data_IF_816512534947
#
_entry.id   IF_816512534947
#
_cell.length_a   1.000
_cell.length_b   1.000
_cell.length_c   1.000
_cell.angle_alpha   90.00
_cell.angle_beta   90.00
_cell.angle_gamma   90.00
#
_symmetry.space_group_name_H-M   'P 1'
#
loop_
_entity.id
_entity.type
_entity.pdbx_description
1 polymer ?
#
# COMPACT_ATOMS: atom_id res chain seq x y z
N UNK A 1 -34.71 53.09 -32.48
CA UNK A 1 -34.02 54.20 -32.18
C UNK A 1 -33.05 54.27 -33.46
N UNK A 2 -32.93 55.37 -34.76
CA UNK A 2 -32.22 55.15 -35.78
C UNK A 2 -30.64 55.40 -35.12
N UNK A 3 -29.48 54.48 -34.56
CA UNK A 3 -28.48 54.54 -34.83
C UNK A 3 -27.62 55.56 -35.99
N UNK A 4 -26.58 56.03 -35.52
CA UNK A 4 -25.55 56.69 -36.36
C UNK A 4 -24.95 56.32 -37.20
N UNK A 5 -24.84 56.46 -38.51
CA UNK A 5 -24.27 55.54 -39.80
C UNK A 5 -23.03 55.81 -39.17
N UNK A 6 -22.11 54.81 -39.06
CA UNK A 6 -20.66 54.91 -38.80
C UNK A 6 -20.22 54.70 -39.94
N UNK A 7 -19.29 55.64 -39.14
CA UNK A 7 -18.12 56.56 -40.69
C UNK A 7 -17.40 55.48 -41.22
N UNK A 8 -16.71 55.86 -42.39
CA UNK A 8 -15.66 55.13 -43.45
C UNK A 8 -14.45 54.12 -42.34
N UNK A 9 -13.71 54.65 -41.21
CA UNK A 9 -12.67 54.74 -40.19
C UNK A 9 -13.31 53.68 -39.32
N UNK A 10 -14.48 54.00 -38.50
CA UNK A 10 -15.29 53.06 -37.24
C UNK A 10 -15.65 51.90 -38.07
N UNK A 11 -16.15 52.00 -39.50
CA UNK A 11 -16.32 50.78 -40.04
C UNK A 11 -15.19 49.58 -40.41
N UNK A 12 -13.97 50.23 -40.61
CA UNK A 12 -13.37 49.38 -41.38
C UNK A 12 -11.98 49.20 -39.99
N UNK A 13 -12.12 49.43 -38.31
CA UNK A 13 -11.78 49.10 -37.73
C UNK A 13 -13.17 47.99 -37.27
N UNK A 14 -14.06 48.42 -37.10
CA UNK A 14 -15.71 47.21 -36.44
C UNK A 14 -14.84 45.71 -37.25
N UNK A 15 -14.48 45.40 -38.74
CA UNK A 15 -14.69 44.68 -39.82
C UNK A 15 -13.00 44.17 -39.35
N UNK A 16 -12.34 44.71 -38.81
CA UNK A 16 -10.55 44.70 -38.49
C UNK A 16 -10.94 43.70 -37.09
N UNK A 17 -11.30 44.82 -36.10
CA UNK A 17 -12.14 43.56 -35.22
C UNK A 17 -12.83 42.33 -34.92
N UNK A 18 -13.80 42.69 -35.59
CA UNK A 18 -14.71 41.45 -35.72
C UNK A 18 -14.45 40.29 -36.37
N UNK A 19 -12.83 40.41 -37.58
CA UNK A 19 -12.77 39.48 -37.92
C UNK A 19 -11.39 38.87 -37.45
N UNK A 20 -10.53 39.14 -36.33
CA UNK A 20 -10.03 38.75 -35.49
C UNK A 20 -10.79 38.01 -34.30
N UNK A 21 -11.76 38.26 -34.05
CA UNK A 21 -12.85 37.63 -33.26
C UNK A 21 -13.41 36.37 -33.40
N UNK A 22 -13.74 36.17 -35.40
CA UNK A 22 -13.68 35.31 -35.90
C UNK A 22 -12.70 34.65 -35.72
N UNK A 23 -11.61 34.77 -36.33
CA UNK A 23 -10.45 33.72 -36.37
C UNK A 23 -10.18 33.17 -34.49
N UNK A 24 -10.16 33.99 -33.96
CA UNK A 24 -10.36 33.60 -32.58
C UNK A 24 -11.10 32.50 -31.53
N UNK A 25 -12.33 32.74 -32.16
CA UNK A 25 -13.72 31.40 -32.29
C UNK A 25 -13.34 30.17 -32.86
N UNK A 26 -13.10 30.40 -34.10
CA UNK A 26 -12.54 29.35 -35.36
C UNK A 26 -11.75 28.79 -33.93
N UNK A 27 -10.38 29.07 -34.20
CA UNK A 27 -9.51 28.34 -32.88
C UNK A 27 -10.03 27.57 -31.73
N UNK A 28 -10.91 28.59 -31.07
CA UNK A 28 -11.18 27.73 -29.88
C UNK A 28 -12.18 27.01 -29.81
N UNK A 29 -13.13 26.70 -31.30
CA UNK A 29 -13.87 25.61 -31.68
C UNK A 29 -12.83 24.44 -32.37
N UNK A 30 -11.66 24.78 -32.82
CA UNK A 30 -11.41 23.69 -33.09
C UNK A 30 -10.58 23.19 -32.08
N UNK A 31 -9.82 23.60 -30.79
CA UNK A 31 -9.40 23.53 -29.55
C UNK A 31 -10.06 22.37 -28.97
N UNK A 32 -11.98 22.56 -28.72
CA UNK A 32 -13.11 22.06 -28.29
C UNK A 32 -13.02 21.11 -28.94
N UNK A 33 -13.25 20.79 -30.29
CA UNK A 33 -13.00 19.48 -31.24
C UNK A 33 -11.93 18.73 -31.01
N UNK A 34 -10.82 19.11 -31.04
CA UNK A 34 -9.55 18.61 -30.67
C UNK A 34 -9.62 17.45 -29.55
N UNK A 35 -10.39 18.13 -28.73
CA UNK A 35 -10.24 17.47 -27.00
C UNK A 35 -10.21 16.52 -26.50
N UNK A 36 -8.91 15.78 -25.86
CA UNK A 36 -9.05 14.49 -25.72
C UNK A 36 -10.59 13.65 -24.83
N UNK A 37 -10.73 14.69 -24.06
CA UNK A 37 -11.93 14.44 -22.85
C UNK A 37 -13.42 14.34 -24.08
N UNK A 38 -13.67 14.95 -25.32
CA UNK A 38 -14.33 14.43 -26.28
C UNK A 38 -14.33 13.56 -26.82
N UNK A 39 -13.24 12.92 -27.17
CA UNK A 39 -12.71 12.07 -28.34
C UNK A 39 -13.41 10.55 -27.38
N UNK A 40 -12.86 10.52 -25.83
CA UNK A 40 -13.48 9.41 -25.13
C UNK A 40 -15.14 9.44 -24.82
N UNK A 41 -15.25 10.46 -24.63
CA UNK A 41 -17.18 10.74 -24.91
C UNK A 41 -18.02 10.32 -25.78
N UNK A 42 -17.16 10.33 -26.83
CA UNK A 42 -17.77 9.85 -28.30
C UNK A 42 -17.80 8.11 -28.32
N UNK A 43 -16.70 7.50 -28.22
CA UNK A 43 -16.52 6.22 -27.85
C UNK A 43 -16.75 5.07 -26.69
N UNK A 44 -16.86 5.98 -25.86
CA UNK A 44 -17.49 5.52 -24.55
C UNK A 44 -19.03 4.88 -24.18
N UNK A 45 -19.27 4.23 -23.38
CA UNK A 45 -20.81 3.74 -22.77
C UNK A 45 -20.81 4.53 -21.39
N UNK A 46 -21.84 5.62 -21.97
CA UNK A 46 -22.01 6.13 -21.05
C UNK A 46 -22.85 5.88 -20.22
N UNK A 47 -23.25 6.42 -18.61
CA UNK A 47 -24.03 6.37 -17.58
C UNK A 47 -24.14 7.19 -16.86
N UNK A 48 -25.48 7.33 -16.33
CA UNK A 48 -25.73 8.20 -15.40
C UNK A 48 -25.43 9.65 -15.57
N UNK A 49 -25.01 11.04 -14.46
CA UNK A 49 -24.70 12.00 -14.99
C UNK A 49 -24.12 12.74 -16.02
N UNK A 50 -22.91 11.27 -16.37
CA UNK A 50 -22.42 12.20 -17.77
C UNK A 50 -22.84 11.79 -18.70
N UNK A 51 -23.85 10.81 -18.64
CA UNK A 51 -24.84 10.20 -19.89
C UNK A 51 -25.37 11.33 -20.26
N UNK A 52 -25.97 12.07 -19.16
CA UNK A 52 -27.30 13.10 -19.28
C UNK A 52 -27.18 14.51 -19.74
N UNK A 53 -25.83 15.05 -19.21
CA UNK A 53 -24.98 16.03 -19.45
C UNK A 53 -24.71 16.13 -20.83
N UNK A 54 -23.66 14.95 -21.40
CA UNK A 54 -23.30 15.03 -22.61
C UNK A 54 -24.46 14.59 -23.62
N UNK A 55 -25.50 14.50 -23.14
CA UNK A 55 -26.49 14.24 -24.57
C UNK A 55 -27.00 15.81 -24.60
N UNK A 56 -27.38 16.71 -23.69
CA UNK A 56 -27.53 17.87 -23.51
C UNK A 56 -26.16 18.91 -24.63
N UNK A 57 -25.06 18.89 -23.85
CA UNK A 57 -23.60 19.63 -24.62
C UNK A 57 -24.14 19.11 -26.44
N UNK A 58 -23.84 17.53 -26.49
CA UNK A 58 -24.15 17.20 -27.55
C UNK A 58 -25.44 17.98 -28.58
N UNK A 59 -25.96 18.19 -28.30
CA UNK A 59 -27.23 19.11 -28.90
C UNK A 59 -26.82 20.27 -28.96
N UNK A 60 -25.95 20.77 -28.38
CA UNK A 60 -25.80 22.54 -28.35
C UNK A 60 -24.91 22.75 -29.25
N UNK A 61 -23.64 21.26 -29.24
CA UNK A 61 -22.62 21.11 -30.34
C UNK A 61 -22.79 21.37 -31.64
N UNK A 62 -24.13 21.03 -31.99
CA UNK A 62 -24.50 20.89 -33.62
C UNK A 62 -24.89 22.33 -33.74
N UNK A 63 -25.99 22.91 -32.99
CA UNK A 63 -26.08 24.62 -32.72
C UNK A 63 -24.99 25.56 -32.84
N UNK A 64 -24.08 25.30 -31.89
CA UNK A 64 -22.95 26.41 -32.13
C UNK A 64 -22.06 26.22 -33.62
N UNK A 65 -22.08 25.29 -33.95
CA UNK A 65 -20.99 25.39 -35.72
C UNK A 65 -22.25 25.72 -36.94
N UNK A 66 -23.29 25.44 -36.62
CA UNK A 66 -24.21 26.36 -37.40
C UNK A 66 -24.78 27.76 -36.80
N UNK A 67 -24.56 28.27 -35.63
CA UNK A 67 -24.57 29.45 -35.32
C UNK A 67 -23.23 30.87 -35.38
N UNK A 68 -21.91 29.64 -35.34
CA UNK A 68 -20.26 29.89 -36.07
C UNK A 68 -20.37 30.14 -37.70
N UNK A 69 -21.02 29.16 -37.93
CA UNK A 69 -21.25 29.25 -39.80
C UNK A 69 -22.26 30.48 -40.11
N UNK A 70 -23.59 31.00 -39.58
CA UNK A 70 -24.54 32.20 -39.21
C UNK A 70 -23.11 33.19 -39.39
N UNK A 71 -22.72 33.55 -38.49
CA UNK A 71 -21.59 34.53 -37.67
C UNK A 71 -20.72 35.00 -38.46
N UNK A 72 -20.08 33.87 -39.37
CA UNK A 72 -19.26 33.89 -40.63
C UNK A 72 -19.97 34.31 -41.88
N UNK A 73 -20.70 33.97 -42.13
CA UNK A 73 -21.41 34.11 -43.60
C UNK A 73 -21.79 35.81 -43.25
N UNK A 74 -22.66 36.27 -41.96
CA UNK A 74 -22.66 37.97 -42.13
C UNK A 74 -21.56 38.73 -42.29
N UNK A 75 -20.18 38.37 -41.75
CA UNK A 75 -18.99 39.07 -41.64
C UNK A 75 -18.24 39.26 -42.73
N UNK A 76 -18.90 38.05 -43.52
CA UNK A 76 -18.55 37.45 -45.04
C UNK A 76 -18.95 38.84 -46.01
N UNK A 77 -20.54 38.56 -45.92
CA UNK A 77 -20.77 39.40 -46.52
C UNK A 77 -20.87 41.06 -46.31
N UNK A 78 -20.50 41.65 -44.88
CA UNK A 78 -19.71 42.32 -44.40
C UNK A 78 -18.71 43.14 -45.68
N UNK A 79 -17.84 42.71 -45.02
CA UNK A 79 -16.73 42.39 -46.34
C UNK A 79 -16.82 42.73 -47.81
N UNK A 80 -17.86 41.82 -48.01
CA UNK A 80 -18.35 41.81 -49.74
C UNK A 80 -18.68 43.16 -49.88
N UNK A 81 -19.47 43.73 -49.15
CA UNK A 81 -20.28 44.84 -49.39
C UNK A 81 -19.03 46.47 -49.08
N UNK A 82 -18.30 45.99 -48.53
CA UNK A 82 -16.72 47.26 -47.70
C UNK A 82 -15.80 46.94 -49.22
N UNK A 83 -16.23 46.04 -49.75
CA UNK A 83 -15.38 46.11 -51.26
C UNK A 83 -15.51 45.84 -52.33
N UNK A 84 -17.12 46.21 -52.63
CA UNK A 84 -17.69 46.65 -53.66
C UNK A 84 -17.62 47.93 -54.28
N UNK A 85 -16.72 48.83 -53.50
CA UNK A 85 -16.02 50.28 -53.65
C UNK A 85 -15.00 50.88 -53.53
N UNK A 86 -13.92 51.32 -53.82
CA UNK A 86 -12.83 51.95 -53.00
C UNK A 86 -12.85 53.00 -52.03
N UNK A 87 -14.41 54.05 -52.35
CA UNK A 87 -14.81 54.68 -51.30
C UNK A 87 -16.65 54.50 -51.20
N UNK A 88 -16.61 53.63 -50.26
CA UNK A 88 -18.61 53.78 -49.93
C UNK A 88 -19.01 55.06 -49.69
N UNK A 89 -20.36 54.80 -50.75
CA UNK A 89 -21.81 55.50 -50.29
C UNK A 89 -22.27 55.53 -49.32
N UNK A 90 -23.22 56.39 -49.11
CA UNK A 90 -23.84 56.82 -48.23
C UNK A 90 -24.67 55.77 -47.54
N UNK A 91 -25.60 55.04 -48.67
CA UNK A 91 -26.02 53.45 -49.15
C UNK A 91 -25.61 52.53 -48.59
N UNK A 92 -24.37 52.25 -49.19
CA UNK A 92 -23.03 51.31 -48.61
C UNK A 92 -22.79 51.30 -47.11
N UNK A 93 -22.35 52.42 -46.13
CA UNK A 93 -22.59 52.98 -45.08
C UNK A 93 -23.78 52.61 -44.43
N UNK A 94 -25.13 53.06 -44.57
CA UNK A 94 -26.38 52.56 -44.13
C UNK A 94 -26.28 50.68 -44.00
N UNK A 95 -25.96 50.54 -44.87
CA UNK A 95 -25.69 49.09 -45.05
C UNK A 95 -25.23 48.08 -44.13
N UNK A 96 -23.53 48.80 -44.28
CA UNK A 96 -22.34 48.50 -43.16
C UNK A 96 -22.96 48.51 -41.63
N UNK A 97 -23.85 50.03 -41.99
CA UNK A 97 -23.94 49.77 -40.12
C UNK A 97 -24.75 48.63 -39.71
N UNK A 98 -26.03 48.47 -40.65
CA UNK A 98 -27.02 47.96 -40.12
C UNK A 98 -26.25 46.00 -39.87
N UNK A 99 -25.44 46.02 -40.87
CA UNK A 99 -24.34 44.33 -40.93
C UNK A 99 -23.69 44.54 -39.78
N UNK A 100 -23.27 45.78 -39.37
CA UNK A 100 -22.46 45.31 -37.99
C UNK A 100 -23.39 45.75 -36.55
N UNK A 101 -24.11 46.27 -36.47
CA UNK A 101 -24.74 46.74 -35.32
C UNK A 101 -25.98 46.16 -34.77
N UNK A 102 -27.34 46.43 -36.26
CA UNK A 102 -28.18 45.79 -36.37
C UNK A 102 -28.52 44.03 -36.20
N UNK A 103 -29.60 43.83 -35.89
CA UNK A 103 -29.68 41.95 -36.12
C UNK A 103 -29.87 41.85 -37.76
N UNK A 104 -28.83 41.28 -37.66
CA UNK A 104 -28.37 40.92 -39.07
C UNK A 104 -27.73 39.27 -39.03
N UNK A 105 -28.12 38.54 -38.04
CA UNK A 105 -27.56 37.46 -38.20
C UNK A 105 -29.20 36.63 -38.34
N UNK A 106 -29.25 35.84 -39.69
CA UNK A 106 -30.44 35.49 -40.01
C UNK A 106 -30.52 33.76 -39.81
N UNK A 107 -31.02 33.29 -38.94
CA UNK A 107 -31.27 31.56 -38.40
C UNK A 107 -32.09 30.91 -39.02
N UNK A 108 -32.58 31.22 -40.42
CA UNK A 108 -33.79 30.66 -41.39
C UNK A 108 -33.18 29.38 -41.05
N UNK A 109 -34.15 28.66 -40.87
CA UNK A 109 -34.10 27.22 -41.05
C UNK A 109 -32.99 26.13 -40.10
N UNK A 110 -32.32 26.65 -39.08
CA UNK A 110 -32.29 26.25 -38.08
C UNK A 110 -33.32 24.88 -37.40
N UNK A 111 -32.83 23.78 -37.66
CA UNK A 111 -33.54 22.67 -36.99
C UNK A 111 -32.77 22.50 -35.34
N UNK A 112 -33.76 23.13 -34.27
CA UNK A 112 -33.50 22.63 -32.98
C UNK A 112 -33.81 20.98 -32.70
N UNK A 113 -32.68 20.24 -32.03
CA UNK A 113 -33.03 18.75 -31.44
C UNK A 113 -34.09 19.01 -30.78
N UNK A 114 -35.21 17.85 -30.65
CA UNK A 114 -36.16 18.11 -29.89
C UNK A 114 -35.84 17.94 -28.32
N UNK A 115 -35.04 18.01 -27.84
CA UNK A 115 -34.40 18.07 -26.49
C UNK A 115 -34.33 19.47 -25.70
N UNK A 116 -34.39 20.12 -26.91
CA UNK A 116 -33.95 21.62 -26.75
C UNK A 116 -35.48 22.62 -26.98
N UNK A 117 -36.51 21.89 -27.37
CA UNK A 117 -37.54 22.45 -28.13
C UNK A 117 -38.58 23.05 -26.70
N UNK A 118 -39.17 23.50 -26.88
CA UNK A 118 -40.14 24.34 -25.38
C UNK A 118 -41.11 23.75 -25.95
N UNK A 119 -42.26 23.17 -25.52
CA UNK A 119 -44.16 22.40 -25.75
C UNK A 119 -44.94 23.92 -26.63
N UNK A 120 -44.31 25.07 -26.32
CA UNK A 120 -44.99 26.50 -27.02
C UNK A 120 -44.18 27.12 -27.54
N UNK A 121 -42.74 26.57 -28.32
CA UNK A 121 -41.98 27.21 -29.07
C UNK A 121 -42.44 27.01 -30.42
N UNK A 122 -42.11 28.17 -31.25
CA UNK A 122 -42.27 28.24 -32.76
C UNK A 122 -41.09 27.06 -33.07
N UNK A 123 -41.56 25.87 -33.99
CA UNK A 123 -40.53 24.65 -34.04
C UNK A 123 -39.47 25.50 -35.35
N UNK A 124 -39.24 26.44 -36.14
CA UNK A 124 -38.20 27.38 -36.62
C UNK A 124 -38.32 29.03 -36.00
N UNK A 125 -37.67 29.09 -35.28
CA UNK A 125 -37.71 30.62 -34.45
C UNK A 125 -36.64 31.29 -35.71
N UNK A 126 -37.67 31.81 -36.95
CA UNK A 126 -36.56 33.08 -37.37
C UNK A 126 -36.12 34.29 -36.48
N UNK A 127 -35.21 33.94 -35.62
CA UNK A 127 -34.45 34.67 -34.58
C UNK A 127 -33.63 35.51 -35.29
N UNK A 128 -33.39 36.72 -35.70
CA UNK A 128 -32.48 37.74 -36.08
C UNK A 128 -31.85 38.28 -34.83
N UNK A 129 -30.60 38.12 -34.47
CA UNK A 129 -29.30 38.55 -33.58
C UNK A 129 -28.45 39.61 -34.03
N UNK A 130 -28.06 39.64 -33.37
CA UNK A 130 -27.02 40.66 -33.55
C UNK A 130 -25.93 39.95 -33.45
N UNK A 131 -24.90 40.45 -34.11
CA UNK A 131 -23.36 39.82 -34.25
C UNK A 131 -22.87 39.62 -32.56
N UNK A 132 -22.91 40.50 -31.84
CA UNK A 132 -22.88 40.58 -30.22
C UNK A 132 -23.77 39.35 -29.44
N UNK A 133 -24.65 39.24 -29.63
CA UNK A 133 -25.73 38.19 -28.77
C UNK A 133 -25.40 36.68 -29.72
N UNK A 134 -25.23 37.00 -30.44
CA UNK A 134 -24.80 35.50 -31.55
C UNK A 134 -23.43 34.84 -30.37
N UNK A 135 -22.43 35.66 -30.30
CA UNK A 135 -21.46 35.24 -29.94
C UNK A 135 -21.55 35.32 -28.41
N UNK A 136 -22.39 35.50 -27.53
CA UNK A 136 -22.57 35.18 -26.05
C UNK A 136 -22.95 34.55 -25.70
N UNK A 137 -24.01 33.98 -26.93
CA UNK A 137 -24.94 32.94 -26.76
C UNK A 137 -24.24 31.37 -26.75
N UNK A 138 -23.61 31.75 -27.94
CA UNK A 138 -22.30 30.40 -28.30
C UNK A 138 -21.49 30.69 -27.81
N UNK A 139 -20.97 31.73 -26.81
CA UNK A 139 -19.86 31.39 -25.50
C UNK A 139 -20.61 30.65 -24.30
N UNK A 140 -22.02 30.38 -24.22
CA UNK A 140 -22.66 30.04 -23.38
C UNK A 140 -22.58 28.67 -23.58
N UNK A 141 -23.05 28.41 -24.28
CA UNK A 141 -22.83 26.82 -25.20
C UNK A 141 -20.89 26.39 -24.61
N UNK A 142 -20.39 27.04 -26.01
CA UNK A 142 -19.17 26.91 -25.38
C UNK A 142 -18.34 26.91 -24.11
N UNK A 143 -18.79 27.69 -23.36
CA UNK A 143 -18.68 27.16 -21.91
C UNK A 143 -19.15 25.83 -21.17
N UNK A 144 -20.12 25.94 -21.20
CA UNK A 144 -21.14 24.62 -21.37
C UNK A 144 -20.55 23.33 -21.57
N UNK A 145 -19.86 23.27 -22.83
CA UNK A 145 -19.10 22.20 -23.35
C UNK A 145 -17.87 21.84 -22.70
N UNK A 146 -17.05 23.11 -22.91
CA UNK A 146 -15.55 23.22 -22.29
C UNK A 146 -15.37 22.81 -20.88
N UNK A 147 -16.10 22.93 -19.81
CA UNK A 147 -16.40 22.69 -18.70
C UNK A 147 -16.70 21.07 -18.54
N UNK A 148 -17.48 20.46 -19.10
CA UNK A 148 -17.81 19.30 -19.32
C UNK A 148 -16.49 18.51 -19.74
N UNK A 149 -16.17 18.60 -20.70
CA UNK A 149 -15.19 17.69 -21.11
C UNK A 149 -13.60 18.09 -21.06
N UNK A 150 -13.33 19.28 -19.93
CA UNK A 150 -12.40 19.13 -19.01
C UNK A 150 -12.52 18.68 -17.73
N UNK A 151 -13.84 18.53 -17.28
CA UNK A 151 -14.33 17.57 -15.99
C UNK A 151 -13.85 16.55 -16.45
N UNK A 152 -14.48 15.79 -17.41
CA UNK A 152 -14.37 14.31 -17.74
C UNK A 152 -12.70 13.87 -18.06
N UNK A 153 -12.43 14.88 -18.40
CA UNK A 153 -10.79 14.07 -18.55
C UNK A 153 -9.89 14.05 -17.67
N UNK A 154 -10.14 15.42 -16.83
CA UNK A 154 -9.36 15.22 -15.50
C UNK A 154 -10.00 13.75 -14.74
N UNK A 155 -11.08 13.89 -14.89
CA UNK A 155 -11.20 12.30 -13.67
C UNK A 155 -11.01 11.29 -14.39
N UNK A 156 -10.68 10.74 -15.92
CA UNK A 156 -10.39 9.93 -16.56
C UNK A 156 -8.67 9.95 -16.94
N UNK A 157 -8.25 11.19 -16.53
CA UNK A 157 -6.87 11.32 -16.67
C UNK A 157 -5.88 10.59 -15.01
N UNK A 158 -6.78 11.05 -14.31
CA UNK A 158 -6.70 10.97 -12.72
C UNK A 158 -6.82 9.32 -11.85
N UNK A 159 -7.98 9.09 -12.04
CA UNK A 159 -8.55 7.98 -11.27
C UNK A 159 -8.26 6.60 -11.84
N UNK A 160 -8.47 6.11 -13.38
CA UNK A 160 -8.26 4.98 -13.90
C UNK A 160 -6.63 4.42 -13.52
N UNK A 161 -5.33 5.43 -14.21
CA UNK A 161 -4.68 4.91 -13.81
C UNK A 161 -3.89 4.83 -11.97
N UNK A 162 -4.45 5.50 -10.86
CA UNK A 162 -4.46 5.17 -9.67
C UNK A 162 -4.98 3.88 -9.36
N UNK A 163 -6.32 3.45 -9.71
CA UNK A 163 -7.09 2.43 -9.45
C UNK A 163 -6.18 1.33 -9.96
N UNK A 164 -5.21 1.18 -11.28
CA UNK A 164 -4.57 0.35 -11.93
C UNK A 164 -3.54 -0.07 -11.14
N UNK A 165 -2.97 0.94 -10.44
CA UNK A 165 -1.96 1.44 -10.01
C UNK A 165 -2.10 0.19 -8.78
N UNK A 166 -3.50 0.69 -8.33
CA UNK A 166 -3.65 -0.04 -6.43
C UNK A 166 -4.17 -1.62 -6.98
N UNK A 167 -4.51 -2.08 -7.93
CA UNK A 167 -5.12 -3.94 -8.59
C UNK A 167 -3.79 -3.96 -8.01
N UNK A 168 -2.59 -3.32 -8.82
CA UNK A 168 -1.27 -4.00 -9.37
C UNK A 168 -0.74 -4.92 -7.84
N UNK A 169 -0.57 -3.62 -6.68
CA UNK A 169 -0.38 -3.90 -5.28
C UNK A 169 -0.93 -4.38 -4.85
N UNK A 170 -2.52 -4.46 -4.80
CA UNK A 170 -3.43 -5.84 -4.17
C UNK A 170 -3.05 -7.19 -4.95
N UNK A 171 -2.15 -7.23 -5.94
CA UNK A 171 -1.75 -8.43 -6.78
C UNK A 171 -0.75 -8.78 -6.18
N UNK A 172 0.21 -7.84 -5.70
CA UNK A 172 1.54 -8.42 -5.12
C UNK A 172 1.81 -8.65 -3.65
N UNK A 173 0.00 -8.14 -3.07
CA UNK A 173 -0.22 -8.91 -1.53
C UNK A 173 -0.76 -10.31 -1.55
N UNK A 174 -1.39 -9.92 -2.94
CA UNK A 174 -1.92 -11.45 -2.62
C UNK A 174 -1.01 -12.73 -2.90
N UNK A 175 0.00 -12.20 -3.94
CA UNK A 175 1.68 -13.18 -3.77
C UNK A 175 1.80 -13.25 -2.94
N UNK A 176 2.17 -12.75 -1.87
CA UNK A 176 3.02 -12.59 -0.28
C UNK A 176 2.43 -13.19 0.41
N UNK A 177 0.69 -12.99 0.62
CA UNK A 177 0.13 -14.13 1.82
C UNK A 177 0.14 -15.77 0.39
N UNK A 178 0.01 -15.62 -0.37
CA UNK A 178 0.24 -17.36 -1.40
C UNK A 178 1.51 -17.24 -0.83
N UNK A 179 2.99 -16.46 -0.97
CA UNK A 179 4.11 -17.18 -0.40
C UNK A 179 3.96 -17.85 1.02
N UNK A 180 3.25 -16.69 1.76
CA UNK A 180 3.21 -16.99 3.69
C UNK A 180 2.25 -18.48 3.47
N UNK A 181 1.92 -18.81 2.51
CA UNK A 181 1.19 -20.50 3.20
C UNK A 181 2.14 -21.72 2.82
N UNK A 182 3.07 -21.36 1.86
CA UNK A 182 4.02 -22.08 1.65
C UNK A 182 4.55 -22.66 3.14
N UNK A 183 3.94 -23.87 3.98
CA UNK A 183 4.77 -24.16 4.78
C UNK A 183 6.47 -25.24 4.57
N UNK A 184 7.04 -24.66 4.98
CA UNK A 184 8.37 -24.99 4.88
C UNK A 184 8.45 -26.37 5.69
N UNK A 185 9.15 -27.45 5.31
CA UNK A 185 9.59 -28.50 5.79
C UNK A 185 9.50 -28.73 6.87
N UNK A 186 9.06 -30.04 8.22
CA UNK A 186 9.41 -30.19 9.47
C UNK A 186 11.15 -29.63 9.33
N UNK A 187 11.49 -29.09 10.34
CA UNK A 187 13.15 -29.08 11.06
C UNK A 187 13.29 -30.87 11.19
N UNK A 188 14.73 -30.93 10.82
CA UNK A 188 15.61 -31.92 10.44
C UNK A 188 15.52 -32.76 11.78
N UNK A 189 15.05 -34.05 12.28
CA UNK A 189 15.14 -35.10 13.32
C UNK A 189 13.88 -34.90 14.10
N UNK A 190 12.78 -34.13 13.95
CA UNK A 190 11.88 -34.27 14.36
C UNK A 190 10.77 -34.70 13.38
N UNK A 191 10.45 -35.97 12.96
CA UNK A 191 8.77 -36.24 12.67
C UNK A 191 7.61 -36.88 12.96
N UNK A 192 6.62 -35.96 13.28
CA UNK A 192 5.65 -36.38 13.92
C UNK A 192 4.71 -37.35 13.46
N UNK A 193 3.71 -38.23 13.76
CA UNK A 193 3.18 -38.99 12.87
C UNK A 193 2.07 -37.90 12.18
N UNK A 194 2.55 -38.90 10.54
CA UNK A 194 1.61 -38.20 9.68
C UNK A 194 -0.09 -38.41 10.12
N UNK A 195 -1.09 -37.73 11.11
CA UNK A 195 -2.18 -37.37 10.96
C UNK A 195 -3.08 -36.36 10.15
N UNK A 196 -4.11 -36.37 9.55
CA UNK A 196 -4.72 -35.57 8.47
C UNK A 196 -4.54 -33.95 8.66
N UNK A 197 -3.83 -33.51 8.29
CA UNK A 197 -4.02 -31.75 8.35
C UNK A 197 -5.01 -31.36 7.83
N UNK A 198 -5.37 -30.62 8.87
CA UNK A 198 -6.52 -29.74 8.75
C UNK A 198 -6.43 -28.62 7.98
N UNK A 199 -7.72 -27.95 7.16
CA UNK A 199 -7.27 -27.36 6.32
C UNK A 199 -7.12 -25.71 7.05
N UNK A 200 -6.50 -25.24 6.56
CA UNK A 200 -5.28 -23.80 7.66
C UNK A 200 -6.78 -23.11 7.89
N UNK A 201 -7.43 -23.07 9.11
CA UNK A 201 -8.59 -22.12 9.57
C UNK A 201 -8.18 -20.63 9.73
N UNK A 202 -6.78 -20.38 10.03
CA UNK A 202 -6.32 -18.77 10.08
C UNK A 202 -5.95 -18.61 8.72
N UNK A 203 -5.80 -18.90 7.41
CA UNK A 203 -5.30 -18.85 6.94
C UNK A 203 -5.73 -17.58 5.72
N UNK A 204 -4.83 -16.23 6.05
CA UNK A 204 -5.38 -15.17 5.31
C UNK A 204 -6.17 -15.19 4.69
N UNK A 205 -6.85 -13.71 4.83
CA UNK A 205 -8.55 -13.01 4.61
C UNK A 205 -8.55 -12.99 2.86
N UNK A 206 -8.41 -14.51 2.09
CA UNK A 206 -8.63 -14.16 0.69
C UNK A 206 -10.28 -13.92 0.22
N UNK A 207 -11.29 -13.73 1.03
CA UNK A 207 -12.52 -13.40 1.21
C UNK A 207 -12.37 -11.48 1.38
N UNK A 208 -11.10 -10.98 1.77
CA UNK A 208 -11.65 -9.57 1.99
C UNK A 208 -10.75 -9.29 0.60
N UNK A 209 -9.31 -9.99 0.41
CA UNK A 209 -8.73 -9.67 -0.76
C UNK A 209 -9.61 -9.37 -2.02
N UNK A 210 -10.17 -10.60 -2.04
CA UNK A 210 -11.35 -10.89 -3.52
C UNK A 210 -12.09 -9.48 -3.08
N UNK A 211 -13.07 -9.55 -2.09
CA UNK A 211 -14.43 -8.22 -1.87
C UNK A 211 -13.30 -6.88 -2.21
N UNK A 212 -12.25 -6.56 -2.10
CA UNK A 212 -11.23 -5.34 -2.33
C UNK A 212 -11.19 -5.37 -3.83
N UNK A 213 -10.75 -6.39 -4.35
CA UNK A 213 -10.47 -6.16 -6.07
C UNK A 213 -11.73 -6.33 -6.38
N UNK A 214 -12.61 -7.05 -6.00
CA UNK A 214 -14.14 -6.69 -6.77
C UNK A 214 -14.45 -5.12 -6.47
N UNK A 215 -14.50 -4.58 -5.54
CA UNK A 215 -15.08 -2.83 -5.03
C UNK A 215 -13.79 -2.32 -6.21
N UNK A 216 -12.57 -2.65 -6.11
CA UNK A 216 -11.44 -1.77 -7.02
C UNK A 216 -11.97 -1.97 -8.70
N UNK A 217 -12.38 -3.10 -8.95
CA UNK A 217 -12.80 -3.09 -10.47
C UNK A 217 -14.19 -2.33 -10.53
N UNK A 218 -15.25 -2.67 -9.77
CA UNK A 218 -16.43 -2.06 -9.57
C UNK A 218 -15.78 -0.38 -9.83
N UNK A 219 -15.03 -0.31 -8.56
CA UNK A 219 -14.79 1.59 -8.48
C UNK A 219 -14.36 2.61 -10.57
N UNK A 220 -13.45 1.45 -10.86
CA UNK A 220 -12.97 1.34 -12.28
C UNK A 220 -13.82 1.33 -13.31
N UNK A 221 -14.69 0.63 -13.45
CA UNK A 221 -16.21 0.20 -14.02
C UNK A 221 -16.93 1.66 -14.12
N UNK A 222 -17.08 2.49 -12.72
CA UNK A 222 -18.03 3.51 -12.78
C UNK A 222 -17.23 4.50 -13.17
N UNK A 223 -15.99 4.66 -12.98
CA UNK A 223 -15.08 6.06 -13.07
C UNK A 223 -15.66 5.78 -14.81
N UNK A 224 -15.37 4.66 -15.37
CA UNK A 224 -14.91 4.94 -16.74
C UNK A 224 -16.21 4.80 -17.64
N UNK A 225 -17.63 4.75 -16.56
CA UNK A 225 -18.77 5.10 -17.43
C UNK A 225 -19.41 6.51 -16.98
N UNK A 226 -19.53 6.76 -15.87
CA UNK A 226 -19.71 8.07 -15.04
C UNK A 226 -18.67 8.72 -14.29
N UNK A 227 -18.18 9.32 -15.09
CA UNK A 227 -16.60 10.21 -14.58
C UNK A 227 -17.60 11.51 -13.90
N UNK A 228 -18.17 12.12 -13.93
CA UNK A 228 -18.94 12.78 -13.40
C UNK A 228 -19.60 12.70 -12.14
N UNK A 229 -19.59 11.81 -11.78
CA UNK A 229 -20.29 11.01 -10.48
C UNK A 229 -18.93 11.07 -9.59
N UNK A 230 -17.70 11.35 -10.18
CA UNK A 230 -16.19 12.11 -9.49
C UNK A 230 -16.26 13.13 -9.38
N UNK A 231 -16.98 13.94 -10.03
CA UNK A 231 -16.40 14.91 -10.20
C UNK A 231 -16.65 16.49 -9.08
N UNK A 232 -16.14 16.98 -8.56
CA UNK A 232 -16.82 18.07 -7.65
C UNK A 232 -16.78 19.69 -7.87
N UNK A 233 -17.78 20.47 -8.73
CA UNK A 233 -17.37 21.22 -8.99
C UNK A 233 -17.26 22.46 -7.69
N UNK A 234 -16.53 23.26 -8.51
CA UNK A 234 -16.19 24.76 -6.99
C UNK A 234 -17.56 25.29 -7.07
N UNK A 235 -17.98 24.88 -6.22
CA UNK A 235 -19.11 26.23 -5.89
C UNK A 235 -18.21 27.19 -5.14
N UNK A 236 -18.35 28.60 -6.15
CA UNK A 236 -18.18 29.86 -5.59
C UNK A 236 -18.05 29.87 -4.11
N UNK A 237 -17.21 30.41 -3.09
CA UNK A 237 -17.69 30.39 -1.72
C UNK A 237 -18.92 31.06 -1.33
N UNK A 238 -19.95 30.63 -0.86
CA UNK A 238 -20.81 30.94 -0.58
C UNK A 238 -20.87 32.22 0.89
N UNK A 239 -21.03 33.52 -0.02
CA UNK A 239 -20.88 34.66 0.62
C UNK A 239 -21.50 34.60 2.31
N UNK A 240 -20.57 34.20 2.99
CA UNK A 240 -20.98 34.09 4.43
C UNK A 240 -21.95 35.03 4.85
N UNK A 241 -23.52 34.48 5.01
CA UNK A 241 -24.65 35.62 5.50
C UNK A 241 -24.30 36.11 6.83
N UNK A 242 -23.56 37.00 6.84
CA UNK A 242 -23.09 37.76 7.98
C UNK A 242 -24.56 38.47 8.16
N UNK A 243 -25.58 39.16 9.50
CA UNK A 243 -26.17 39.57 9.19
C UNK A 243 -25.64 41.20 9.18
N UNK A 244 -26.81 41.71 8.65
CA UNK A 244 -26.81 43.64 8.83
C UNK A 244 -26.43 44.19 10.28
N UNK A 245 -25.15 45.28 10.28
CA UNK A 245 -25.70 46.21 10.56
C UNK A 245 -24.75 47.45 10.25
N UNK A 246 -24.82 48.40 9.52
CA UNK A 246 -24.72 49.94 10.09
C UNK A 246 -23.53 50.87 9.92
N UNK A 247 -23.02 51.72 9.04
CA UNK A 247 -22.88 52.66 8.98
C UNK A 247 -22.30 53.49 7.67
N UNK A 248 -22.96 54.27 6.76
CA UNK A 248 -22.61 55.00 5.90
C UNK A 248 -21.11 56.04 6.13
N UNK A 249 -20.60 55.95 4.72
CA UNK A 249 -20.62 56.84 3.83
C UNK A 249 -19.87 57.05 2.79
N UNK A 250 -20.14 57.96 1.25
CA UNK A 250 -19.38 57.96 0.52
C UNK A 250 -19.61 57.61 -1.06
N UNK A 251 -19.66 58.94 -1.94
CA UNK A 251 -20.13 58.56 -3.51
C UNK A 251 -18.58 58.36 -4.39
N UNK A 252 -18.86 57.77 -5.09
CA UNK A 252 -18.20 58.06 -6.70
C UNK A 252 -18.86 57.25 -7.60
N UNK A 253 -19.29 58.12 -8.79
CA UNK A 253 -19.39 57.70 -9.99
C UNK A 253 -18.65 56.75 -10.69
N UNK A 254 -19.46 56.34 -11.76
CA UNK A 254 -18.12 55.46 -12.40
C UNK A 254 -19.30 53.88 -12.89
N UNK A 255 -19.35 54.30 -14.20
CA UNK A 255 -20.42 53.76 -15.38
C UNK A 255 -19.58 52.96 -15.58
N UNK A 256 -18.90 51.41 -15.37
CA UNK A 256 -17.77 50.69 -15.93
C UNK A 256 -18.82 49.31 -17.10
N UNK A 257 -18.90 49.64 -18.24
CA UNK A 257 -18.49 49.08 -19.41
C UNK A 257 -17.71 47.96 -19.13
N UNK A 258 -19.01 46.61 -19.22
CA UNK A 258 -18.83 45.41 -19.27
C UNK A 258 -18.09 44.94 -20.80
N UNK A 259 -17.13 45.33 -21.08
CA UNK A 259 -15.98 44.94 -22.10
C UNK A 259 -16.10 44.11 -22.78
N UNK A 260 -17.01 43.03 -22.67
CA UNK A 260 -17.35 41.12 -23.13
C UNK A 260 -16.48 41.08 -24.15
N UNK A 261 -15.30 41.67 -24.66
CA UNK A 261 -14.36 41.07 -25.79
C UNK A 261 -13.83 39.83 -25.81
N UNK A 262 -13.34 38.84 -26.70
CA UNK A 262 -12.68 38.12 -26.64
C UNK A 262 -11.26 38.67 -26.96
N UNK A 263 -10.76 39.16 -25.71
CA UNK A 263 -9.46 40.28 -25.92
C UNK A 263 -8.48 39.83 -26.93
N UNK A 264 -7.37 40.86 -27.11
CA UNK A 264 -6.83 41.31 -28.45
C UNK A 264 -5.44 39.72 -28.04
N UNK A 265 -5.07 39.46 -28.92
CA UNK A 265 -4.15 38.56 -28.73
C UNK A 265 -2.64 39.27 -29.07
N UNK A 266 -2.08 39.18 -27.70
CA UNK A 266 -0.14 39.41 -27.96
C UNK A 266 0.61 38.33 -28.49
N UNK A 267 1.08 38.72 -29.27
CA UNK A 267 1.98 37.63 -30.00
C UNK A 267 3.14 37.11 -29.05
N UNK A 268 3.08 35.75 -29.35
CA UNK A 268 4.02 34.65 -29.01
C UNK A 268 4.42 34.67 -27.55
N UNK A 269 4.00 33.73 -26.62
CA UNK A 269 4.66 32.83 -25.61
C UNK A 269 3.93 32.14 -25.08
N UNK A 270 4.10 30.74 -25.14
CA UNK A 270 3.74 29.59 -24.95
C UNK A 270 2.12 29.18 -25.20
N UNK A 271 1.63 27.48 -25.38
CA UNK A 271 1.28 26.82 -25.19
C UNK A 271 -0.05 27.22 -23.91
N UNK A 272 -0.71 28.16 -24.22
CA UNK A 272 -1.87 28.06 -22.78
C UNK A 272 -2.70 27.18 -22.21
N UNK A 273 -1.84 26.83 -21.20
CA UNK A 273 -2.11 25.95 -20.32
C UNK A 273 -3.83 26.00 -20.31
N UNK A 274 -4.55 24.79 -20.66
CA UNK A 274 -6.36 24.69 -20.62
C UNK A 274 -6.81 25.40 -19.49
N UNK A 275 -7.52 26.39 -18.95
CA UNK A 275 -8.31 27.08 -17.76
C UNK A 275 -8.01 25.89 -16.96
N UNK A 276 -7.44 26.06 -15.43
CA UNK A 276 -7.69 24.45 -14.68
C UNK A 276 -9.30 24.77 -14.28
N UNK A 277 -9.52 23.60 -14.61
CA UNK A 277 -10.71 23.16 -14.62
C UNK A 277 -11.08 23.34 -13.41
N UNK A 278 -12.57 23.87 -13.32
CA UNK A 278 -13.46 24.17 -12.04
C UNK A 278 -13.41 23.97 -11.23
N UNK A 279 -13.08 22.60 -10.85
CA UNK A 279 -13.31 21.61 -9.73
C UNK A 279 -12.37 20.78 -9.20
N UNK A 280 -12.24 19.66 -8.98
CA UNK A 280 -11.89 18.50 -8.27
C UNK A 280 -12.06 17.65 -9.13
N UNK A 281 -11.12 16.08 -8.54
CA UNK A 281 -11.70 14.64 -8.47
C UNK A 281 -12.26 13.97 -7.20
N UNK A 282 -13.03 13.85 -7.10
CA UNK A 282 -13.76 13.13 -5.48
C UNK A 282 -12.68 11.65 -5.41
N UNK A 283 -11.58 11.38 -4.83
CA UNK A 283 -10.76 10.43 -4.39
C UNK A 283 -11.59 9.92 -3.66
N UNK A 284 -12.53 9.97 -2.44
CA UNK A 284 -12.74 9.45 -1.00
C UNK A 284 -13.04 7.97 -1.33
N UNK A 285 -13.59 7.64 -2.09
CA UNK A 285 -14.05 5.91 -2.37
C UNK A 285 -12.27 5.23 -2.85
N UNK A 286 -11.75 5.85 -3.65
CA UNK A 286 -10.35 5.67 -4.06
C UNK A 286 -9.24 5.47 -2.71
N UNK A 287 -9.43 6.67 -2.01
CA UNK A 287 -8.70 6.92 -0.89
C UNK A 287 -9.17 5.88 0.55
N UNK A 288 -10.49 5.31 0.67
CA UNK A 288 -10.94 4.25 1.70
C UNK A 288 -10.17 2.63 0.75
N UNK A 289 -10.86 2.21 -0.07
CA UNK A 289 -9.74 1.35 -0.78
C UNK A 289 -8.38 1.22 -0.57
N UNK A 290 -7.77 2.40 -0.77
CA UNK A 290 -6.39 1.90 -0.80
C UNK A 290 -5.74 1.87 0.71
N UNK A 291 -6.30 2.19 1.81
CA UNK A 291 -6.30 2.33 3.21
C UNK A 291 -6.80 0.58 3.49
N UNK A 292 -8.00 0.21 3.25
CA UNK A 292 -8.34 -1.00 2.87
C UNK A 292 -6.85 -2.17 2.45
N UNK A 293 -6.70 -1.81 1.37
CA UNK A 293 -4.92 -2.55 0.89
C UNK A 293 -4.20 -2.19 2.06
N UNK A 294 -3.75 -1.12 2.37
CA UNK A 294 -2.30 -0.72 2.95
C UNK A 294 -2.57 -1.21 4.53
N UNK A 295 -3.91 -1.51 4.75
CA UNK A 295 -4.23 -2.37 6.42
C UNK A 295 -4.13 -4.15 5.95
N UNK A 296 -4.57 -4.51 5.23
CA UNK A 296 -4.41 -5.94 4.79
C UNK A 296 -2.89 -6.30 4.34
N UNK A 297 -2.45 -5.38 3.92
CA UNK A 297 -1.02 -5.33 3.44
C UNK A 297 0.36 -5.76 5.09
N UNK A 298 -0.66 -4.84 5.93
CA UNK A 298 -0.30 -4.64 7.17
C UNK A 298 -0.51 -5.71 8.01
N UNK A 299 -1.22 -6.58 7.98
CA UNK A 299 -1.70 -7.42 8.57
C UNK A 299 -1.18 -8.84 8.00
N UNK A 300 -1.11 -9.10 6.72
CA UNK A 300 -0.23 -9.87 6.04
C UNK A 300 1.27 -9.78 6.00
N UNK A 301 2.29 -8.85 6.87
CA UNK A 301 3.30 -8.76 7.03
C UNK A 301 3.10 -8.72 8.26
N UNK A 302 2.80 -8.72 9.32
CA UNK A 302 2.71 -9.05 10.92
C UNK A 302 2.42 -10.51 10.93
N UNK A 303 1.49 -11.49 9.91
CA UNK A 303 1.44 -12.79 10.00
C UNK A 303 2.65 -13.50 9.39
N UNK A 304 3.27 -12.81 8.69
CA UNK A 304 5.00 -13.51 8.13
C UNK A 304 5.53 -13.22 9.15
N UNK A 305 5.78 -12.28 9.59
CA UNK A 305 6.78 -12.02 11.34
C UNK A 305 6.27 -13.11 11.93
N UNK A 306 5.27 -12.96 12.42
CA UNK A 306 4.88 -13.93 13.77
C UNK A 306 5.51 -15.63 12.79
N UNK A 307 5.03 -15.84 12.15
CA UNK A 307 5.22 -17.30 11.25
C UNK A 307 6.68 -17.52 11.68
N UNK A 308 7.39 -16.39 10.80
CA UNK A 308 8.94 -16.97 10.95
C UNK A 308 9.42 -16.77 12.17
N UNK A 309 8.83 -16.12 13.39
CA UNK A 309 9.46 -16.27 14.60
C UNK A 309 9.16 -17.38 15.60
N UNK A 310 7.99 -17.77 14.86
CA UNK A 310 7.34 -19.35 15.15
C UNK A 310 8.00 -20.30 14.93
N UNK A 311 8.64 -20.42 13.49
CA UNK A 311 9.45 -21.31 13.05
C UNK A 311 10.89 -21.69 13.82
N UNK A 312 11.33 -20.34 14.00
CA UNK A 312 12.62 -19.71 14.89
C UNK A 312 12.71 -20.56 15.78
N UNK A 313 11.62 -20.47 16.62
CA UNK A 313 11.30 -21.08 17.75
C UNK A 313 11.25 -22.46 18.12
N UNK A 314 10.86 -22.90 16.86
CA UNK A 314 10.26 -24.49 17.35
C UNK A 314 11.30 -24.89 16.71
N UNK A 315 12.39 -24.78 15.52
CA UNK A 315 13.68 -24.89 15.29
C UNK A 315 14.61 -25.00 16.55
N UNK A 316 14.89 -23.91 17.41
CA UNK A 316 15.23 -24.00 18.37
C UNK A 316 15.15 -25.27 19.82
N UNK A 317 13.69 -25.36 19.69
CA UNK A 317 13.16 -26.02 20.94
C UNK A 317 13.47 -27.65 20.04
N UNK A 318 13.77 -27.96 19.00
CA UNK A 318 13.55 -29.46 19.00
C UNK A 318 15.05 -29.76 18.62
N UNK A 319 15.89 -28.61 18.61
CA UNK A 319 17.33 -28.78 19.00
C UNK A 319 17.83 -29.18 20.41
N UNK A 320 16.69 -28.42 21.48
CA UNK A 320 17.44 -28.51 22.61
C UNK A 320 16.70 -29.87 23.35
N UNK A 321 15.68 -29.91 22.18
CA UNK A 321 15.16 -31.69 22.92
C UNK A 321 15.79 -32.78 22.55
N UNK A 322 17.00 -32.36 21.55
CA UNK A 322 18.02 -33.24 20.74
C UNK A 322 19.29 -33.23 21.85
N UNK A 323 19.28 -32.19 22.45
CA UNK A 323 20.66 -31.68 22.65
C UNK A 323 20.47 -32.71 24.24
N UNK A 324 19.35 -32.36 24.89
CA UNK A 324 18.82 -33.06 26.40
C UNK A 324 18.88 -34.89 25.81
N UNK A 325 18.31 -35.24 24.79
CA UNK A 325 18.83 -36.64 24.81
C UNK A 325 19.65 -37.22 24.40
N UNK A 326 20.92 -36.52 23.45
CA UNK A 326 22.56 -36.77 23.45
C UNK A 326 22.65 -36.86 24.82
N UNK A 327 22.54 -35.82 25.95
CA UNK A 327 23.16 -35.54 26.93
C UNK A 327 22.68 -37.08 28.01
N UNK A 328 21.39 -37.55 27.54
CA UNK A 328 20.82 -38.56 28.52
C UNK A 328 21.62 -39.85 28.24
N UNK A 329 21.61 -39.99 26.61
CA UNK A 329 22.46 -40.96 26.00
C UNK A 329 23.95 -41.22 26.53
N UNK A 330 24.83 -40.29 26.68
CA UNK A 330 26.19 -40.01 26.99
C UNK A 330 26.40 -40.21 28.63
N UNK A 331 24.77 -40.07 28.98
CA UNK A 331 25.31 -40.50 30.64
C UNK A 331 24.88 -41.93 30.75
N UNK A 332 23.89 -42.28 30.33
CA UNK A 332 23.89 -44.14 30.28
C UNK A 332 24.99 -44.87 29.69
N UNK A 333 25.87 -44.28 28.79
CA UNK A 333 27.20 -45.24 28.39
C UNK A 333 28.15 -44.49 29.59
N UNK A 334 28.24 -43.33 30.42
CA UNK A 334 28.89 -43.25 31.16
C UNK A 334 28.88 -44.24 32.03
N UNK A 335 27.75 -44.08 32.65
CA UNK A 335 26.85 -45.21 33.98
C UNK A 335 27.20 -46.64 33.85
N UNK A 336 27.35 -46.86 32.47
CA UNK A 336 28.08 -48.73 32.42
C UNK A 336 29.57 -48.41 32.70
N UNK A 337 30.31 -47.52 32.20
CA UNK A 337 31.52 -47.47 32.54
C UNK A 337 31.62 -47.26 33.68
N UNK A 338 31.32 -46.11 34.86
CA UNK A 338 31.46 -46.19 36.37
C UNK A 338 30.99 -47.68 36.98
N UNK A 339 29.63 -47.97 36.48
CA UNK A 339 29.57 -49.49 37.15
C UNK A 339 30.56 -50.57 36.88
N UNK A 340 31.38 -50.85 35.87
CA UNK A 340 32.52 -51.53 35.25
C UNK A 340 33.47 -51.06 36.46
N UNK A 341 34.16 -49.74 36.55
CA UNK A 341 35.24 -49.17 37.35
C UNK A 341 35.33 -48.90 38.49
N UNK A 342 34.25 -48.65 39.29
CA UNK A 342 33.87 -48.50 40.72
C UNK A 342 32.95 -49.38 41.61
N UNK A 343 33.32 -49.82 42.67
CA UNK A 343 32.59 -51.11 43.13
C UNK A 343 32.03 -50.02 44.06
N UNK A 344 31.08 -50.97 43.92
CA UNK A 344 29.29 -50.26 45.07
C UNK A 344 28.97 -49.31 44.96
N UNK A 345 29.31 -48.60 43.23
CA UNK A 345 28.79 -47.32 42.76
C UNK A 345 27.69 -47.38 43.30
N UNK A 346 26.89 -46.26 44.12
CA UNK A 346 25.59 -45.78 44.21
C UNK A 346 25.56 -44.59 42.95
N UNK A 347 25.18 -45.06 41.57
CA UNK A 347 24.51 -44.33 40.15
C UNK A 347 23.35 -44.45 40.76
N UNK A 348 22.53 -43.55 40.76
CA UNK A 348 21.04 -43.31 40.17
C UNK A 348 20.79 -43.94 39.14
N UNK A 349 19.16 -44.30 39.11
CA UNK A 349 18.52 -44.10 37.96
C UNK A 349 18.70 -43.21 37.34
N UNK A 350 18.68 -43.15 35.83
CA UNK A 350 18.68 -42.51 35.27
C UNK A 350 17.22 -42.42 34.44
N UNK A 351 16.75 -40.17 34.36
CA UNK A 351 15.67 -40.77 33.56
C UNK A 351 15.53 -40.79 32.83
N UNK A 352 14.50 -40.96 32.57
CA UNK A 352 13.89 -41.53 30.65
C UNK A 352 13.49 -40.32 30.22
N UNK A 353 12.79 -40.03 28.39
CA UNK A 353 12.78 -38.90 27.84
C UNK A 353 11.08 -38.60 28.01
N UNK A 354 10.89 -37.51 28.07
CA UNK A 354 9.57 -36.70 28.85
C UNK A 354 8.42 -37.37 27.27
N UNK A 355 7.36 -38.04 27.43
CA UNK A 355 6.44 -38.28 26.50
C UNK A 355 5.55 -37.80 26.95
N UNK A 356 5.06 -36.71 27.42
CA UNK A 356 4.83 -34.79 27.68
C UNK A 356 5.28 -33.99 27.06
N UNK A 357 6.49 -33.75 26.92
CA UNK A 357 7.07 -33.13 25.83
C UNK A 357 6.97 -33.30 24.48
N UNK A 358 7.06 -34.78 23.87
CA UNK A 358 6.83 -35.03 22.90
C UNK A 358 5.28 -35.19 22.47
N UNK A 359 4.52 -35.06 23.19
CA UNK A 359 3.38 -35.46 22.76
C UNK A 359 3.08 -34.02 22.26
N UNK A 360 3.42 -32.31 23.55
CA UNK A 360 3.11 -30.97 23.14
C UNK A 360 4.09 -30.30 21.97
N UNK A 361 5.10 -31.30 21.16
CA UNK A 361 5.65 -30.84 20.21
C UNK A 361 4.93 -31.35 19.00
N UNK A 362 4.44 -32.01 19.14
CA UNK A 362 3.62 -33.59 18.27
C UNK A 362 2.23 -32.17 17.89
N UNK A 363 1.53 -31.42 19.54
CA UNK A 363 0.38 -30.40 19.23
C UNK A 363 0.97 -29.38 18.60
N UNK A 364 2.27 -28.42 18.41
CA UNK A 364 2.87 -27.44 18.23
C UNK A 364 3.20 -27.81 16.41
N UNK A 365 3.61 -29.14 16.04
CA UNK A 365 3.14 -29.06 14.68
C UNK A 365 2.07 -29.23 13.90
N UNK A 366 0.94 -29.48 14.68
CA UNK A 366 -0.02 -29.98 14.34
C UNK A 366 -0.76 -28.27 13.78
N UNK A 367 -0.29 -27.54 14.87
CA UNK A 367 -0.57 -25.84 14.71
C UNK A 367 -0.14 -25.55 13.47
N UNK A 368 1.21 -25.42 13.34
CA UNK A 368 2.17 -25.06 12.43
C UNK A 368 2.01 -25.44 10.97
N UNK A 369 1.62 -26.77 11.14
CA UNK A 369 1.03 -27.37 9.65
C UNK A 369 -0.52 -26.52 8.89
N UNK A 370 -1.24 -26.68 10.21
CA UNK A 370 -2.62 -25.98 10.70
C UNK A 370 -2.18 -24.34 10.06
N UNK A 371 -1.53 -23.32 10.23
CA UNK A 371 -1.11 -22.26 9.90
C UNK A 371 -1.67 -21.29 10.78
N UNK A 372 -1.94 -21.88 12.34
CA UNK A 372 -2.80 -21.61 13.24
C UNK A 372 -1.46 -20.72 14.43
N UNK A 373 -0.83 -19.90 13.99
CA UNK A 373 0.47 -19.40 14.37
C UNK A 373 -0.78 -18.20 15.71
N UNK A 374 -1.14 -17.73 15.85
CA UNK A 374 -1.84 -17.02 17.32
C UNK A 374 -2.02 -18.20 18.83
N UNK A 375 -2.35 -19.39 18.11
CA UNK A 375 -2.38 -20.21 19.12
C UNK A 375 -1.24 -20.97 19.50
N UNK A 376 -0.54 -21.38 18.77
CA UNK A 376 0.88 -21.73 18.80
C UNK A 376 1.53 -20.69 19.13
N UNK A 377 1.78 -19.73 19.35
CA UNK A 377 2.39 -18.64 20.51
C UNK A 377 2.66 -19.34 21.82
N UNK A 378 1.57 -19.25 22.72
CA UNK A 378 1.56 -19.91 23.91
C UNK A 378 1.82 -20.95 24.40
N UNK A 379 1.62 -22.28 23.31
CA UNK A 379 2.21 -23.97 23.49
C UNK A 379 3.72 -23.24 23.52
N UNK A 380 4.22 -22.64 22.14
CA UNK A 380 5.33 -22.98 22.17
C UNK A 380 5.96 -22.25 23.72
N UNK A 381 5.80 -21.49 24.27
CA UNK A 381 6.44 -20.67 25.51
C UNK A 381 6.24 -21.79 26.29
N UNK A 382 5.70 -22.77 26.39
CA UNK A 382 5.67 -23.47 27.49
C UNK A 382 6.63 -24.93 27.43
N UNK A 383 6.45 -25.15 25.81
CA UNK A 383 7.30 -26.27 25.40
C UNK A 383 8.93 -25.83 25.25
N UNK A 384 9.23 -25.01 24.94
CA UNK A 384 10.53 -24.32 25.86
C UNK A 384 10.84 -24.14 26.83
N UNK A 385 10.11 -23.85 27.97
CA UNK A 385 10.61 -23.71 28.89
C UNK A 385 10.29 -25.07 29.44
N UNK A 386 9.55 -26.32 29.24
CA UNK A 386 9.78 -27.67 29.62
C UNK A 386 11.12 -28.33 28.49
N UNK A 387 11.16 -28.02 27.45
CA UNK A 387 12.82 -28.62 26.62
C UNK A 387 13.79 -28.12 27.63
N UNK A 388 14.17 -26.89 28.22
CA UNK A 388 14.66 -26.08 28.39
C UNK A 388 15.17 -26.87 30.24
N UNK A 389 14.15 -27.36 30.69
CA UNK A 389 13.83 -28.10 32.00
C UNK A 389 14.73 -29.48 31.93
N UNK A 390 13.96 -30.16 30.81
CA UNK A 390 14.69 -31.46 30.60
C UNK A 390 16.04 -31.22 29.69
N UNK A 391 16.78 -30.52 29.52
CA UNK A 391 17.73 -30.30 29.50
C UNK A 391 18.75 -30.07 30.19
N UNK A 392 18.47 -29.07 31.35
CA UNK A 392 19.41 -29.17 32.83
C UNK A 392 18.98 -30.18 33.50
N UNK A 393 17.93 -31.13 33.44
CA UNK A 393 17.88 -32.57 34.17
C UNK A 393 18.64 -33.43 33.74
N UNK A 394 19.20 -33.46 32.39
CA UNK A 394 20.05 -34.29 31.96
C UNK A 394 21.19 -34.36 32.04
N UNK A 395 21.48 -33.12 31.92
CA UNK A 395 23.06 -32.56 32.64
C UNK A 395 23.02 -32.77 33.80
N UNK A 396 21.83 -32.39 34.97
CA UNK A 396 22.10 -32.90 36.36
C UNK A 396 22.79 -34.61 36.48
N UNK A 397 22.33 -35.42 35.98
CA UNK A 397 22.16 -36.81 35.59
C UNK A 397 23.16 -37.21 35.17
N UNK A 398 23.74 -36.53 34.25
CA UNK A 398 25.11 -36.68 33.49
C UNK A 398 26.18 -36.06 34.68
N UNK A 399 26.62 -35.29 35.28
CA UNK A 399 27.07 -34.77 36.40
C UNK A 399 27.30 -36.08 37.29
N UNK A 400 26.08 -36.27 38.17
CA UNK A 400 25.85 -36.89 38.76
C UNK A 400 26.39 -38.34 38.85
N UNK A 401 26.28 -38.97 37.98
CA UNK A 401 26.65 -40.44 36.86
C UNK A 401 28.48 -40.20 37.17
N UNK A 402 29.02 -38.81 36.64
CA UNK A 402 30.27 -38.79 36.52
C UNK A 402 31.10 -38.17 37.31
N UNK A 403 30.56 -37.93 38.74
CA UNK A 403 31.13 -37.55 39.98
C UNK A 403 31.97 -38.95 40.78
N UNK A 404 31.41 -39.89 40.45
CA UNK A 404 32.17 -41.31 41.36
C UNK A 404 33.89 -41.54 40.78
N UNK A 405 33.84 -40.93 38.88
CA UNK A 405 35.31 -41.15 38.43
C UNK A 405 35.84 -39.84 38.56
N UNK A 406 35.60 -39.04 39.10
CA UNK A 406 35.66 -37.95 38.95
C UNK A 406 36.64 -37.75 40.79
N UNK A 407 35.77 -38.29 41.28
CA UNK A 407 36.51 -38.17 43.14
C UNK A 407 37.59 -39.82 42.80
N UNK A 408 37.70 -40.47 41.80
CA UNK A 408 38.66 -41.10 41.87
C UNK A 408 39.61 -40.40 41.24
N UNK A 409 39.99 -39.46 40.10
CA UNK A 409 40.96 -38.68 39.06
C UNK A 409 41.46 -37.83 40.48
N UNK A 410 40.50 -37.15 41.49
CA UNK A 410 41.24 -36.69 42.08
C UNK A 410 42.13 -37.08 43.17
N UNK A 411 41.72 -37.88 44.29
CA UNK A 411 42.37 -39.20 44.97
C UNK A 411 43.51 -39.30 44.47
N UNK A 412 43.61 -39.56 43.39
CA UNK A 412 44.84 -40.02 42.42
C UNK A 412 45.48 -38.84 42.31
N UNK A 413 45.87 -37.95 41.96
CA UNK A 413 46.18 -36.27 41.91
C UNK A 413 46.44 -35.91 43.84
N UNK A 414 45.61 -36.61 44.18
CA UNK A 414 45.85 -35.87 45.43
C UNK A 414 46.97 -37.47 46.48
N UNK A 415 47.16 -38.19 46.29
CA UNK A 415 47.97 -39.18 46.04
C UNK A 415 49.02 -38.83 45.49
N UNK A 416 49.05 -38.58 44.54
CA UNK A 416 50.80 -37.90 44.01
C UNK A 416 51.64 -36.45 44.71
N UNK A 417 50.60 -36.20 44.91
CA UNK A 417 51.21 -34.53 45.52
C UNK A 417 51.14 -34.61 46.72
N UNK A 418 50.88 -35.71 47.38
CA UNK A 418 51.42 -36.71 48.89
C UNK A 418 52.54 -37.38 48.74
N UNK A 419 52.72 -37.58 47.77
CA UNK A 419 54.24 -38.50 47.61
C UNK A 419 55.16 -37.36 47.07
N UNK A 420 54.87 -36.23 46.59
CA UNK A 420 55.92 -35.51 46.21
C UNK A 420 56.49 -34.38 47.18
N UNK A 421 55.44 -34.33 48.33
CA UNK A 421 55.89 -33.93 49.35
C UNK A 421 56.60 -34.62 50.37
N UNK A 422 56.08 -36.06 50.66
CA UNK A 422 57.35 -36.65 51.21
C UNK A 422 58.83 -36.94 50.43
N UNK A 423 58.74 -36.76 49.27
CA UNK A 423 60.17 -36.61 48.57
C UNK A 423 61.18 -35.41 49.14
N UNK A 424 60.37 -33.86 48.98
CA UNK A 424 61.01 -32.67 49.41
C UNK A 424 61.25 -32.50 50.94
N UNK A 425 60.47 -33.99 51.63
CA UNK A 425 60.94 -34.44 53.23
C UNK A 425 61.83 -34.95 53.14
N UNK A 426 62.48 -35.74 52.01
CA UNK A 426 63.44 -37.06 52.67
C UNK A 426 63.20 -38.34 53.19
N UNK A 427 61.44 -38.39 53.13
CA UNK A 427 60.86 -39.70 54.01
C UNK A 427 60.36 -40.84 52.92
N UNK A 428 60.55 -40.79 51.93
CA UNK A 428 60.07 -41.71 50.80
C UNK A 428 60.97 -42.89 51.02
N UNK A 429 61.95 -43.23 51.53
CA UNK A 429 62.17 -43.93 52.27
C UNK A 429 61.42 -44.98 53.32
N UNK A 430 60.83 -44.18 54.25
CA UNK A 430 60.18 -44.92 55.33
C UNK A 430 59.38 -45.67 54.61
N UNK A 431 59.89 -47.45 55.72
CA UNK A 431 59.05 -48.34 55.38
C UNK A 431 57.20 -47.77 55.10
N UNK A 432 57.00 -47.69 56.23
CA UNK A 432 55.81 -46.98 56.77
C UNK A 432 54.98 -46.50 55.64
N UNK A 433 55.42 -45.09 55.04
CA UNK A 433 54.96 -44.07 54.14
C UNK A 433 54.75 -45.53 52.67
N UNK A 434 55.83 -45.85 52.65
CA UNK A 434 55.78 -47.28 51.39
C UNK A 434 54.83 -48.08 51.39
N UNK A 435 54.50 -48.43 52.29
CA UNK A 435 53.80 -49.29 52.24
C UNK A 435 51.91 -48.93 52.55
N UNK A 436 51.85 -47.37 53.09
CA UNK A 436 50.57 -46.95 52.74
C UNK A 436 50.28 -46.55 51.41
N UNK A 437 51.70 -45.86 50.96
CA UNK A 437 51.25 -45.78 49.61
C UNK A 437 50.80 -46.53 48.44
N UNK A 438 51.38 -48.29 48.80
CA UNK A 438 51.58 -49.12 47.57
C UNK A 438 49.98 -49.35 48.03
N UNK A 439 49.27 -49.42 49.28
CA UNK A 439 48.41 -49.80 49.66
C UNK A 439 47.21 -49.04 48.82
N UNK A 440 47.46 -47.62 49.16
CA UNK A 440 46.68 -46.93 48.41
C UNK A 440 46.58 -46.84 46.93
N UNK A 441 47.88 -47.23 46.81
CA UNK A 441 48.10 -46.97 44.78
C UNK A 441 47.03 -48.03 44.26
N UNK A 442 47.23 -49.64 44.79
CA UNK A 442 46.96 -50.58 45.00
C UNK A 442 45.31 -50.02 44.40
N UNK A 443 44.87 -49.55 45.44
CA UNK A 443 43.27 -49.59 45.47
C UNK A 443 42.60 -48.64 44.45
N UNK A 444 43.76 -47.50 44.08
CA UNK A 444 43.40 -46.17 43.24
C UNK A 444 43.50 -46.93 41.87
N UNK A 445 44.71 -47.62 41.26
CA UNK A 445 44.83 -48.24 40.30
C UNK A 445 44.23 -49.60 39.56
N UNK A 446 43.57 -50.23 40.65
CA UNK A 446 42.66 -51.73 40.21
C UNK A 446 41.19 -51.31 39.58
N UNK A 447 40.86 -52.18 39.08
CA UNK A 447 39.40 -51.91 38.81
C UNK A 447 38.91 -53.70 39.35
N UNK A 448 37.49 -53.32 39.48
CA UNK A 448 36.61 -52.02 40.53
C UNK A 448 37.13 -51.53 41.09
N UNK A 449 37.36 -50.41 42.07
CA UNK A 449 37.57 -49.47 42.65
C UNK A 449 36.56 -48.92 43.38
N UNK A 450 37.41 -50.00 45.11
CA UNK A 450 36.24 -49.23 46.30
C UNK A 450 36.63 -47.96 46.51
N UNK A 451 35.82 -46.80 46.26
CA UNK A 451 36.01 -45.21 46.33
C UNK A 451 36.33 -44.94 48.36
N UNK A 452 35.40 -45.50 48.85
CA UNK A 452 35.41 -45.57 50.49
C UNK A 452 36.87 -45.82 51.20
N UNK A 453 37.39 -47.55 50.45
CA UNK A 453 38.27 -47.68 50.85
C UNK A 453 39.49 -47.01 50.38
N UNK A 454 39.54 -46.34 49.51
CA UNK A 454 40.63 -45.94 48.79
C UNK A 454 41.03 -44.44 49.23
N UNK A 455 39.68 -43.83 49.88
CA UNK A 455 39.64 -42.61 50.52
C UNK A 455 40.50 -42.68 51.77
N UNK A 456 40.00 -43.54 52.73
CA UNK A 456 40.37 -44.13 53.81
C UNK A 456 42.25 -44.07 53.84
N UNK A 457 42.85 -45.00 53.25
CA UNK A 457 44.27 -45.21 52.53
C UNK A 457 44.59 -43.69 52.24
N UNK A 458 43.80 -42.88 51.10
CA UNK A 458 45.01 -41.98 50.95
C UNK A 458 44.72 -41.20 52.55
N UNK A 459 43.57 -40.62 53.21
CA UNK A 459 43.62 -39.83 54.56
C UNK A 459 44.99 -40.62 55.54
N UNK A 460 45.19 -42.13 55.49
CA UNK A 460 46.21 -42.83 56.50
C UNK A 460 47.10 -42.19 56.11
N UNK A 461 47.64 -42.16 54.46
CA UNK A 461 49.14 -42.14 54.37
C UNK A 461 49.17 -40.37 54.25
N UNK A 462 48.40 -39.21 54.44
CA UNK A 462 48.45 -37.82 54.56
C UNK A 462 48.62 -37.93 56.51
N UNK A 463 48.15 -38.78 56.90
CA UNK A 463 48.36 -38.88 58.29
C UNK A 463 49.61 -39.25 59.12
N UNK A 464 49.97 -40.33 58.29
CA UNK A 464 51.32 -41.00 58.31
C UNK A 464 52.51 -39.33 58.11
N UNK A 465 52.40 -39.47 57.19
CA UNK A 465 53.34 -37.85 56.73
C UNK A 465 53.50 -36.88 57.45
N UNK A 466 52.34 -36.54 58.31
CA UNK A 466 51.79 -35.04 59.27
C UNK A 466 52.47 -35.38 60.35
N UNK A 467 52.92 -36.73 60.85
CA UNK A 467 53.24 -37.22 62.13
C UNK A 467 54.69 -36.63 62.20
N UNK A 468 55.02 -35.94 62.98
CA UNK A 468 56.43 -35.33 63.36
C UNK A 468 57.45 -36.92 63.63
N UNK A 469 58.68 -36.63 63.21
CA UNK A 469 59.57 -37.64 63.30
C UNK A 469 59.84 -37.90 64.76
#
# INVERSE_FOLDING_TARGET
MSGAVLSRDEVDEALERLTGELDAVESSLLALDQHPGRRLLEGARLSGATQERWQQVRAHWDLLWQYFDAYRETIRAANQVRQRRGRPGPAELAELTELLTGPSVSFSGITYPVQLRTLTGPERPTEDLTLAETVDRMRGWYTEAADLVAAVDAVWSDLPPRVDLLLAELTRVEALAQAARATDPPAAGWSAPVDQVPEAEDAFPREVLAAIRADLEGLRAAVLRDPLAFWLPRTAPEAANGTVNGAANGAATGARAVTGGFGPVPGERRAAHPREAHGRVDTTRFDQLARAVDEVRGDVQSLLLLREEAEDRLRRVVATVAEANGTLASAQALRAEVLAKIAAADVPALPRPSTFLHERLAAADRLRRAGRWTDLEPLLEDVEREAAWELERARAALAEVRAPLAARAELRGLLQAYRAKAARQGRVEDRELIERYDHARQLLWTAPCDLRAAEAAVMRYQQALARPR
#
